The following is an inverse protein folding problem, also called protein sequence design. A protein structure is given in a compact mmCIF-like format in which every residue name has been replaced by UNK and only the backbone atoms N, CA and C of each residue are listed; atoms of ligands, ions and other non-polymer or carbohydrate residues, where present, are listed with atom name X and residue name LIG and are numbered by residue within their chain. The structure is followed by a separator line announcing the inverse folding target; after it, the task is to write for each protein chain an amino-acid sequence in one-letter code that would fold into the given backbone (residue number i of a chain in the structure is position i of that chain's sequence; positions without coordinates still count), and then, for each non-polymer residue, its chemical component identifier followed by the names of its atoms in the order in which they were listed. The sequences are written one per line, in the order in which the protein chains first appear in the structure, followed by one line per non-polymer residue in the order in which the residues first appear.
data_IF_524713734251
#
_entry.id   IF_524713734251
#
_cell.length_a   1.000
_cell.length_b   1.000
_cell.length_c   1.000
_cell.angle_alpha   90.00
_cell.angle_beta   90.00
_cell.angle_gamma   90.00
#
_symmetry.space_group_name_H-M   'P 1'
#
loop_
_entity.id
_entity.type
_entity.pdbx_description
1 polymer ?
#
# COMPACT_ATOMS: atom_id res chain seq x y z
N UNK A 1 0.87 -18.52 -21.03
CA UNK A 1 -0.25 -16.95 -21.15
C UNK A 1 -1.01 -16.61 -20.89
N UNK A 2 -1.17 -16.34 -19.85
CA UNK A 2 -2.49 -15.72 -18.58
C UNK A 2 -2.61 -14.33 -19.21
N UNK A 3 -3.25 -13.45 -19.68
CA UNK A 3 -3.93 -12.27 -19.92
C UNK A 3 -4.46 -11.92 -18.47
N UNK A 4 -4.16 -11.78 -17.80
CA UNK A 4 -4.87 -10.96 -16.82
C UNK A 4 -6.04 -9.81 -16.99
N UNK A 5 -7.10 -10.33 -17.01
CA UNK A 5 -7.82 -9.18 -17.87
C UNK A 5 -8.01 -7.89 -16.52
N UNK A 6 -7.95 -6.60 -17.09
CA UNK A 6 -7.79 -5.70 -15.89
C UNK A 6 -9.35 -5.65 -14.87
N UNK A 7 -8.93 -5.56 -13.26
CA UNK A 7 -10.13 -5.95 -12.71
C UNK A 7 -11.28 -4.93 -13.20
N UNK A 8 -12.06 -4.98 -13.49
CA UNK A 8 -13.56 -4.23 -13.55
C UNK A 8 -14.10 -3.62 -11.92
N UNK A 9 -13.25 -2.64 -11.74
CA UNK A 9 -13.39 -2.17 -10.39
C UNK A 9 -14.78 -1.14 -11.17
N UNK A 10 -15.86 -1.77 -10.09
CA UNK A 10 -17.28 -0.43 -10.75
C UNK A 10 -17.26 0.74 -9.79
N UNK A 11 -16.16 0.91 -8.90
CA UNK A 11 -16.25 2.38 -8.29
C UNK A 11 -14.53 3.07 -8.31
N UNK A 12 -14.13 4.26 -8.70
CA UNK A 12 -13.31 4.97 -8.71
C UNK A 12 -12.70 4.52 -7.67
N UNK A 13 -12.94 4.78 -6.39
CA UNK A 13 -12.22 4.85 -5.44
C UNK A 13 -11.18 3.55 -5.45
N UNK A 14 -12.04 2.11 -5.87
CA UNK A 14 -11.32 0.78 -5.49
C UNK A 14 -10.46 0.94 -6.49
N UNK A 15 -10.05 1.45 -7.81
CA UNK A 15 -9.72 1.64 -8.68
C UNK A 15 -8.36 2.52 -8.40
N UNK A 16 -8.48 4.01 -7.87
CA UNK A 16 -7.52 4.37 -7.26
C UNK A 16 -6.87 3.87 -6.47
N UNK A 17 -7.01 3.29 -5.04
CA UNK A 17 -7.16 2.73 -4.24
C UNK A 17 -5.67 1.44 -4.79
N UNK A 18 -6.07 0.69 -5.48
CA UNK A 18 -5.41 -0.55 -6.49
C UNK A 18 -4.28 -0.03 -6.95
N UNK A 19 -4.52 1.21 -8.15
CA UNK A 19 -3.57 1.54 -8.36
C UNK A 19 -2.08 2.28 -7.51
N UNK A 20 -2.43 3.09 -6.81
CA UNK A 20 -1.52 3.20 -5.63
C UNK A 20 -0.83 2.11 -4.52
N UNK A 21 -1.56 0.75 -4.17
CA UNK A 21 -0.62 0.09 -3.66
C UNK A 21 0.12 -0.68 -4.72
N UNK A 22 -0.64 -1.44 -6.27
CA UNK A 22 0.50 -1.74 -7.09
C UNK A 22 1.58 -0.84 -7.65
N UNK A 23 1.53 0.69 -7.11
CA UNK A 23 2.71 1.19 -7.63
C UNK A 23 3.89 1.12 -6.32
N UNK A 24 3.09 1.01 -4.94
CA UNK A 24 3.77 0.67 -3.51
C UNK A 24 4.42 -0.50 -3.82
N UNK A 25 3.76 -1.91 -4.68
CA UNK A 25 4.20 -3.20 -4.57
C UNK A 25 5.53 -3.19 -5.39
N UNK A 26 4.88 -2.13 -6.55
CA UNK A 26 6.55 -2.21 -8.06
C UNK A 26 7.88 -1.55 -6.69
N UNK A 27 7.38 -0.21 -6.53
CA UNK A 27 8.57 -0.01 -6.14
C UNK A 27 8.87 -0.12 -4.75
N UNK A 28 8.48 -0.94 -3.88
CA UNK A 28 9.18 -1.69 -2.58
C UNK A 28 10.50 -1.99 -2.95
N UNK A 29 11.10 -2.11 -1.71
CA UNK A 29 12.55 -2.71 -1.52
C UNK A 29 12.45 -3.83 -0.98
N UNK A 30 13.37 -4.10 -0.79
CA UNK A 30 13.72 -5.65 0.43
C UNK A 30 13.25 -5.25 1.90
N UNK A 31 13.87 -3.98 2.69
CA UNK A 31 13.31 -3.89 3.95
C UNK A 31 11.66 -3.56 3.58
N UNK A 32 10.83 -3.35 2.55
CA UNK A 32 9.46 -3.24 2.99
C UNK A 32 9.16 -4.43 3.92
N UNK A 33 8.01 -4.07 4.71
CA UNK A 33 7.08 -5.24 5.48
C UNK A 33 5.87 -5.32 5.39
N UNK A 34 5.30 -4.47 4.38
CA UNK A 34 3.88 -4.40 3.86
C UNK A 34 3.30 -3.47 4.01
N UNK A 35 2.34 -2.94 4.23
CA UNK A 35 1.12 -1.98 4.58
C UNK A 35 -0.20 -2.12 4.07
N UNK A 36 -0.94 -2.06 5.22
CA UNK A 36 -2.46 -1.81 4.70
C UNK A 36 -3.01 -0.26 4.50
N UNK A 37 -4.14 0.01 4.33
CA UNK A 37 -4.59 0.96 3.78
C UNK A 37 -6.09 0.71 3.65
N UNK A 38 -7.18 1.23 4.52
CA UNK A 38 -8.75 1.76 4.11
C UNK A 38 -9.10 2.93 3.65
N UNK A 39 -9.59 2.91 2.99
CA UNK A 39 -10.66 3.88 1.74
C UNK A 39 -11.55 4.24 2.60
N UNK A 40 -12.34 5.13 3.55
CA UNK A 40 -13.50 4.97 4.25
C UNK A 40 -13.77 6.33 4.75
N UNK A 41 -15.16 6.48 4.58
CA UNK A 41 -15.69 7.78 4.83
C UNK A 41 -15.76 8.02 6.47
N UNK A 42 -15.37 9.76 7.11
CA UNK A 42 -15.07 9.45 8.47
C UNK A 42 -16.04 9.38 9.50
N UNK A 43 -17.01 9.16 9.10
CA UNK A 43 -18.15 8.42 9.89
C UNK A 43 -18.62 6.68 9.88
N UNK A 44 -17.35 5.60 9.60
CA UNK A 44 -17.91 4.36 9.23
C UNK A 44 -18.07 3.84 10.61
N UNK A 45 -17.68 4.38 11.88
CA UNK A 45 -17.97 3.88 12.82
C UNK A 45 -16.81 2.59 13.40
N UNK A 46 -15.93 2.70 12.52
CA UNK A 46 -15.29 1.62 12.39
C UNK A 46 -14.02 1.57 14.00
N UNK A 47 -13.57 0.77 15.06
CA UNK A 47 -12.72 1.17 15.33
C UNK A 47 -11.78 0.90 15.96
N UNK A 48 -10.57 1.92 15.85
CA UNK A 48 -9.26 2.13 15.72
C UNK A 48 -8.53 2.67 16.61
N UNK A 49 -7.42 2.08 16.76
CA UNK A 49 -6.42 2.95 17.82
C UNK A 49 -5.39 3.09 16.78
N UNK A 50 -4.73 4.05 17.32
CA UNK A 50 -3.24 4.48 16.66
C UNK A 50 -2.00 4.01 17.65
N UNK A 51 -1.10 3.33 17.06
CA UNK A 51 -0.48 2.58 17.93
C UNK A 51 1.09 3.30 17.81
N UNK A 52 1.09 4.37 16.96
CA UNK A 52 2.15 5.40 17.32
C UNK A 52 1.18 6.68 17.35
N UNK A 53 1.86 7.31 18.81
CA UNK A 53 1.22 8.88 19.27
C UNK A 53 1.63 9.76 18.52
N UNK A 54 3.14 9.76 17.64
CA UNK A 54 3.50 10.62 16.44
C UNK A 54 2.97 11.39 15.39
N UNK A 55 3.07 11.91 15.13
CA UNK A 55 2.98 12.41 12.97
C UNK A 55 4.34 12.16 13.02
N UNK A 56 4.09 11.40 11.12
CA UNK A 56 4.57 11.27 10.29
C UNK A 56 4.71 12.65 9.75
N UNK A 57 5.93 12.78 8.64
CA UNK A 57 5.70 13.66 7.67
C UNK A 57 4.89 13.05 6.57
N UNK A 58 3.53 13.45 6.53
CA UNK A 58 2.85 13.09 4.86
C UNK A 58 2.73 13.42 3.99
N UNK A 59 3.86 14.64 3.31
CA UNK A 59 4.04 15.41 2.04
C UNK A 59 4.49 14.49 1.20
N UNK A 60 4.09 14.52 0.21
CA UNK A 60 3.81 13.53 -1.30
C UNK A 60 2.70 12.64 -1.57
N UNK A 61 2.92 12.19 -3.02
CA UNK A 61 1.96 11.45 -3.44
C UNK A 61 1.34 10.20 -2.63
N UNK A 62 0.43 9.61 -2.14
CA UNK A 62 0.23 8.54 -1.53
C UNK A 62 0.93 7.45 -1.80
N UNK A 63 0.97 6.76 -3.04
CA UNK A 63 2.37 5.77 -2.87
C UNK A 63 3.35 5.52 -2.16
N UNK A 64 4.10 6.94 -2.86
CA UNK A 64 5.10 7.70 -1.68
C UNK A 64 5.09 7.19 -0.25
N UNK A 65 4.02 7.74 0.20
CA UNK A 65 4.15 7.92 1.48
C UNK A 65 3.87 6.46 2.31
N UNK A 66 2.78 6.12 1.55
CA UNK A 66 2.28 4.72 1.98
C UNK A 66 3.46 3.54 1.48
N UNK A 67 4.43 3.81 1.05
CA UNK A 67 6.00 3.16 0.86
C UNK A 67 6.68 3.31 2.06
N UNK A 68 6.92 4.78 2.38
CA UNK A 68 7.99 5.17 3.18
C UNK A 68 7.20 4.69 4.90
N UNK A 69 6.17 4.52 5.15
CA UNK A 69 5.23 4.25 6.34
C UNK A 69 5.94 2.52 6.23
N UNK A 70 5.38 1.64 5.58
CA UNK A 70 5.41 0.15 5.44
C UNK A 70 7.33 -0.06 5.02
N UNK A 71 8.11 0.92 5.40
CA UNK A 71 9.73 0.17 5.65
C UNK A 71 9.60 -0.30 7.09
N UNK A 72 10.82 -0.85 7.04
CA UNK A 72 11.43 -1.43 8.48
C UNK A 72 11.97 -1.04 9.58
N UNK A 73 12.30 0.38 9.12
CA UNK A 73 12.97 1.59 10.11
C UNK A 73 12.05 2.35 10.28
N UNK A 74 10.58 2.48 10.06
CA UNK A 74 9.44 3.53 10.10
C UNK A 74 8.86 2.63 11.26
N UNK A 75 8.85 3.66 12.33
CA UNK A 75 7.59 3.43 13.78
C UNK A 75 6.35 2.68 12.93
N UNK A 76 5.71 3.57 11.58
CA UNK A 76 4.65 3.52 11.39
C UNK A 76 4.00 2.23 10.53
N UNK A 77 5.20 0.95 10.39
CA UNK A 77 4.78 -0.25 9.37
C UNK A 77 4.47 -0.84 9.64
N UNK A 78 3.41 -1.05 11.31
CA UNK A 78 2.72 -1.85 11.65
C UNK A 78 1.12 -0.96 11.84
N UNK A 79 0.01 -2.10 11.47
CA UNK A 79 -1.50 -1.77 11.51
C UNK A 79 -1.20 -1.29 9.78
N UNK A 80 -2.61 -0.51 10.09
CA UNK A 80 -3.33 0.53 8.84
C UNK A 80 -3.58 1.69 9.02
N UNK A 81 -3.07 2.35 7.96
CA UNK A 81 -3.40 3.62 7.51
C UNK A 81 -4.96 3.81 6.91
N UNK A 82 -5.57 4.55 7.59
CA UNK A 82 -7.22 5.00 7.19
C UNK A 82 -6.99 6.48 6.27
N UNK A 83 -7.61 6.63 5.14
CA UNK A 83 -7.74 7.09 3.91
C UNK A 83 -9.02 7.83 4.01
N UNK A 84 -9.28 9.38 4.02
CA UNK A 84 -10.38 9.98 3.86
C UNK A 84 -10.80 9.80 1.83
N UNK A 85 -12.22 10.06 1.55
CA UNK A 85 -12.25 9.42 -0.12
C UNK A 85 -11.48 10.87 -0.97
N UNK A 86 -10.77 11.86 -0.44
CA UNK A 86 -9.84 12.42 -1.02
C UNK A 86 -8.29 11.80 -1.56
N UNK A 87 -8.36 10.92 -0.79
CA UNK A 87 -6.88 9.87 -0.23
C UNK A 87 -5.95 10.49 0.38
N UNK A 88 -6.53 11.64 1.24
CA UNK A 88 -5.63 12.19 2.45
C UNK A 88 -5.53 10.97 3.31
N UNK A 89 -4.23 10.88 4.02
CA UNK A 89 -4.24 9.87 5.22
C UNK A 89 -4.58 10.68 6.13
N UNK A 90 -5.47 10.62 6.99
CA UNK A 90 -6.12 11.26 8.63
C UNK A 90 -5.50 10.30 9.25
N UNK A 91 -5.37 8.94 9.67
CA UNK A 91 -5.01 7.93 10.65
C UNK A 91 -3.82 7.40 10.20
N UNK A 92 -2.37 7.22 10.57
CA UNK A 92 -1.47 5.87 10.49
C UNK A 92 -0.90 5.16 11.65
N UNK A 93 -0.46 3.83 11.18
CA UNK A 93 -0.36 3.14 11.96
C UNK A 93 -1.74 2.93 13.02
N UNK A 94 -2.64 2.02 12.78
CA UNK A 94 -3.79 2.02 13.12
C UNK A 94 -3.93 0.36 13.88
N UNK A 95 -4.13 -0.06 14.49
CA UNK A 95 -4.70 -1.12 15.19
C UNK A 95 -6.56 -1.35 14.40
N UNK A 96 -6.72 -1.95 14.05
CA UNK A 96 -8.49 -2.00 13.62
C UNK A 96 -9.15 -3.62 13.89
N UNK A 97 -10.07 -3.35 15.11
CA UNK A 97 -11.31 -4.10 15.85
C UNK A 97 -12.29 -4.15 14.39
N UNK A 98 -12.31 -4.82 13.50
CA UNK A 98 -13.58 -4.69 12.54
C UNK A 98 -14.07 -6.23 13.59
N UNK A 99 -15.54 -5.81 13.10
CA UNK A 99 -16.64 -6.68 13.40
C UNK A 99 -16.26 -8.21 12.91
N UNK A 100 -16.25 -8.98 13.49
CA UNK A 100 -16.05 -10.51 12.73
C UNK A 100 -17.85 -10.87 12.19
N UNK A 101 -17.69 -10.71 10.86
CA UNK A 101 -19.71 -11.01 9.95
C UNK A 101 -19.17 -12.80 9.81
N UNK A 102 -20.31 -13.33 9.59
CA UNK A 102 -20.46 -14.91 8.90
C UNK A 102 -20.85 -14.25 7.63
N UNK A 103 -20.90 -12.83 7.07
CA UNK A 103 -21.14 -12.38 5.62
C UNK A 103 -19.96 -12.65 4.89
N UNK A 104 -18.80 -11.91 5.78
CA UNK A 104 -17.36 -12.39 5.21
C UNK A 104 -17.47 -13.90 4.44
N UNK A 105 -17.66 -13.96 2.98
CA UNK A 105 -17.29 -15.36 2.14
C UNK A 105 -16.51 -15.90 3.30
N UNK A 106 -16.83 -17.31 2.78
CA UNK A 106 -15.88 -18.22 3.35
C UNK A 106 -13.90 -18.24 2.29
N UNK A 107 -13.81 -17.11 2.40
CA UNK A 107 -12.03 -16.82 2.00
C UNK A 107 -11.54 -17.85 2.95
N UNK A 108 -11.03 -18.48 2.93
CA UNK A 108 -9.71 -19.32 3.82
C UNK A 108 -8.92 -18.53 4.25
N UNK A 109 -8.87 -17.82 5.60
CA UNK A 109 -7.72 -16.83 6.32
C UNK A 109 -6.85 -17.75 6.55
N UNK A 110 -6.91 -18.86 6.18
CA UNK A 110 -5.74 -20.03 6.90
C UNK A 110 -4.30 -19.83 5.85
N UNK A 111 -3.30 -19.37 6.73
CA UNK A 111 -2.38 -19.50 5.39
C UNK A 111 -2.04 -17.87 5.55
N UNK A 112 -2.99 -16.88 5.86
CA UNK A 112 -2.83 -15.29 5.74
C UNK A 112 -2.54 -14.89 7.05
N UNK A 113 -2.01 -13.85 6.87
CA UNK A 113 -1.68 -13.19 8.13
C UNK A 113 -2.63 -12.19 8.69
N UNK A 114 -2.37 -11.50 9.88
CA UNK A 114 -3.74 -10.92 10.61
C UNK A 114 -4.23 -9.53 9.40
N UNK A 115 -2.86 -8.76 8.76
CA UNK A 115 -3.22 -8.00 8.04
C UNK A 115 -4.16 -8.38 7.41
N UNK A 116 -4.14 -9.11 6.62
CA UNK A 116 -5.14 -9.89 5.18
C UNK A 116 -6.50 -10.15 6.04
N UNK A 117 -6.62 -10.95 7.16
CA UNK A 117 -8.10 -10.55 8.06
C UNK A 117 -8.48 -9.40 8.11
N UNK A 118 -7.81 -8.51 8.67
CA UNK A 118 -8.48 -7.28 8.72
C UNK A 118 -8.91 -6.81 8.14
N UNK A 119 -8.06 -6.50 6.55
CA UNK A 119 -8.71 -5.91 5.69
C UNK A 119 -10.10 -6.59 5.09
N UNK A 120 -9.93 -7.71 4.61
CA UNK A 120 -11.43 -8.67 4.87
C UNK A 120 -12.42 -7.96 5.26
N UNK A 121 -12.58 -8.15 6.88
CA UNK A 121 -13.46 -7.68 8.33
C UNK A 121 -13.88 -6.45 7.82
N UNK A 122 -12.88 -5.72 7.62
CA UNK A 122 -12.79 -4.26 7.91
C UNK A 122 -13.60 -3.68 6.22
N UNK A 123 -13.44 -3.89 5.47
CA UNK A 123 -14.34 -3.94 3.86
C UNK A 123 -15.81 -4.52 4.31
N UNK A 124 -16.26 -5.00 5.24
CA UNK A 124 -17.35 -5.05 5.77
C UNK A 124 -18.49 -4.17 6.80
N UNK A 125 -17.59 -2.89 7.17
CA UNK A 125 -18.08 -2.05 7.99
C UNK A 125 -18.57 -0.91 6.95
N UNK A 126 -19.53 -0.02 7.40
CA UNK A 126 -20.79 0.67 6.70
C UNK A 126 -19.52 2.03 6.74
N UNK A 127 -19.80 2.60 5.13
CA UNK A 127 -18.44 3.58 5.50
C UNK A 127 -17.50 3.00 4.73
N UNK A 128 -16.89 1.75 4.51
CA UNK A 128 -15.48 2.22 4.04
C UNK A 128 -16.37 1.43 2.76
N UNK A 129 -15.51 1.52 1.48
CA UNK A 129 -15.02 1.89 0.53
C UNK A 129 -14.42 0.55 -0.39
N UNK A 130 -13.60 0.47 0.20
CA UNK A 130 -12.23 -0.53 0.32
C UNK A 130 -11.52 -0.66 1.38
N UNK A 131 -10.61 -2.08 1.72
CA UNK A 131 -9.69 -2.36 2.32
C UNK A 131 -8.83 -2.87 1.43
N UNK A 132 -7.12 -2.45 1.31
CA UNK A 132 -6.28 -2.86 0.67
C UNK A 132 -5.07 -2.83 1.19
N UNK A 133 -4.15 -4.18 1.07
CA UNK A 133 -3.03 -4.93 1.41
C UNK A 133 -1.78 -5.17 0.52
N UNK A 134 -1.08 -4.57 0.55
CA UNK A 134 0.67 -4.82 -0.11
C UNK A 134 1.20 -5.67 0.95
N UNK A 135 1.47 -7.26 1.27
CA UNK A 135 2.58 -8.03 1.68
C UNK A 135 3.77 -7.82 1.38
N UNK A 136 4.76 -8.16 1.96
CA UNK A 136 5.99 -8.38 2.34
C UNK A 136 6.36 -9.04 1.02
N UNK A 137 5.46 -9.70 0.63
CA UNK A 137 6.38 -10.67 -0.57
C UNK A 137 5.81 -9.70 -2.24
N UNK A 138 5.32 -8.63 -1.87
CA UNK A 138 4.67 -7.75 -2.86
C UNK A 138 3.45 -7.94 -3.84
N UNK A 139 2.33 -9.08 -3.11
CA UNK A 139 1.31 -9.10 -3.41
C UNK A 139 0.72 -7.76 -2.66
N UNK A 140 -0.61 -7.79 -3.85
CA UNK A 140 -1.78 -6.71 -4.01
C UNK A 140 -3.13 -7.44 -3.64
N UNK A 141 -3.45 -7.16 -2.09
CA UNK A 141 -5.40 -7.23 -2.61
C UNK A 141 -5.95 -6.18 -1.73
N UNK A 142 -7.10 -6.72 -2.84
CA UNK A 142 -8.06 -5.47 -2.20
C UNK A 142 -9.54 -6.04 -2.03
N UNK A 143 -10.07 -5.76 -1.28
CA UNK A 143 -11.43 -5.99 -0.51
C UNK A 143 -12.22 -5.13 -0.32
N UNK A 144 -13.63 -5.52 -0.89
CA UNK A 144 -14.87 -4.86 -1.18
C UNK A 144 -15.76 -5.96 -0.22
N UNK A 145 -16.55 -5.03 1.04
CA UNK A 145 -17.88 -5.96 1.48
C UNK A 145 -17.50 -7.41 1.56
N UNK A 146 -16.18 -7.65 2.60
CA UNK A 146 -15.46 -9.02 2.60
C UNK A 146 -15.38 -10.25 1.47
N UNK A 147 -14.65 -9.79 0.33
CA UNK A 147 -14.63 -10.11 -0.87
C UNK A 147 -13.21 -9.72 -1.36
N UNK A 148 -12.40 -10.49 -2.00
CA UNK A 148 -11.48 -10.31 -2.36
C UNK A 148 -11.82 -9.44 -4.28
N UNK A 149 -11.85 -8.53 -4.34
CA UNK A 149 -11.87 -7.75 -5.68
C UNK A 149 -10.66 -7.81 -6.76
N UNK A 150 -10.01 -7.65 -6.06
CA UNK A 150 -8.55 -7.77 -6.58
C UNK A 150 -7.33 -8.35 -6.23
N UNK A 151 -6.40 -9.18 -6.77
CA UNK A 151 -5.59 -9.58 -6.05
C UNK A 151 -3.93 -9.87 -7.55
N UNK A 152 -3.18 -9.48 -6.87
CA UNK A 152 -1.96 -9.48 -7.43
C UNK A 152 -1.21 -10.78 -7.13
N UNK A 153 -0.02 -11.40 -8.26
CA UNK A 153 0.87 -12.04 -7.85
C UNK A 153 2.51 -11.24 -7.69
N UNK A 154 3.48 -11.36 -6.48
CA UNK A 154 4.87 -11.08 -6.32
C UNK A 154 5.58 -10.87 -8.30
N UNK A 155 4.89 -11.56 -9.18
CA UNK A 155 5.67 -11.77 -10.23
C UNK A 155 4.92 -10.39 -10.80
N UNK A 156 3.82 -9.95 -10.97
CA UNK A 156 3.34 -8.88 -11.66
C UNK A 156 3.62 -7.44 -11.30
N UNK A 157 4.13 -7.64 -9.76
CA UNK A 157 4.93 -6.49 -9.78
C UNK A 157 6.76 -6.54 -9.76
N UNK A 158 6.97 -7.42 -10.50
CA UNK A 158 8.39 -6.88 -11.32
C UNK A 158 8.30 -7.43 -12.37
N UNK A 159 7.22 -7.43 -13.54
CA UNK A 159 7.34 -7.69 -14.85
C UNK A 159 7.22 -6.36 -15.27
N UNK A 160 7.09 -5.32 -14.35
CA UNK A 160 6.86 -4.11 -15.22
C UNK A 160 7.85 -3.07 -15.07
N UNK A 161 8.99 -3.35 -14.30
CA UNK A 161 10.41 -2.94 -13.72
C UNK A 161 11.10 -2.61 -15.32
N UNK A 162 10.78 -3.77 -16.36
CA UNK A 162 11.81 -4.07 -17.44
C UNK A 162 12.18 -2.26 -18.38
N UNK A 163 11.33 -1.88 -17.99
CA UNK A 163 11.48 -0.53 -18.93
C UNK A 163 11.67 1.11 -18.45
N UNK A 164 12.84 1.25 -17.85
CA UNK A 164 13.83 2.27 -17.74
C UNK A 164 14.78 2.56 -18.01
N UNK A 165 15.62 2.84 -18.91
CA UNK A 165 16.55 2.87 -19.28
C UNK A 165 17.41 3.30 -17.88
N UNK A 166 18.50 2.16 -17.57
CA UNK A 166 19.93 2.52 -16.31
C UNK A 166 19.86 3.89 -17.02
N UNK A 167 20.44 5.22 -16.61
CA UNK A 167 20.87 6.32 -16.54
C UNK A 167 22.26 5.53 -16.39
N UNK A 168 23.16 6.05 -17.66
CA UNK A 168 24.26 5.58 -17.68
C UNK A 168 25.17 6.66 -16.88
N UNK A 169 26.44 6.17 -16.04
CA UNK A 169 27.65 6.98 -15.27
C UNK A 169 27.83 8.12 -16.27
N UNK A 170 27.89 9.54 -16.05
CA UNK A 170 28.62 10.48 -16.11
C UNK A 170 30.36 10.21 -15.57
N UNK A 171 31.08 10.09 -16.33
CA UNK A 171 32.53 9.74 -15.96
C UNK A 171 33.09 10.99 -16.19
N UNK A 172 32.93 12.03 -15.24
CA UNK A 172 33.39 13.22 -15.14
C UNK A 172 35.20 13.50 -14.91
N UNK A 173 36.04 12.85 -15.94
CA UNK A 173 36.97 13.50 -15.74
C UNK A 173 37.60 14.59 -15.46
N UNK A 174 38.31 14.43 -14.55
CA UNK A 174 38.89 15.78 -13.95
C UNK A 174 40.25 16.02 -14.48
N UNK A 175 40.45 17.29 -14.91
CA UNK A 175 41.77 17.38 -15.50
C UNK A 175 41.93 18.62 -15.33
N UNK A 176 42.94 19.31 -15.44
CA UNK A 176 43.67 20.82 -14.83
C UNK A 176 43.66 21.32 -14.25
N UNK A 177 44.62 21.26 -13.31
CA UNK A 177 45.11 22.69 -11.93
C UNK A 177 46.48 22.90 -12.76
N UNK A 178 46.93 23.87 -13.49
CA UNK A 178 48.28 24.39 -13.08
C UNK A 178 48.29 26.15 -13.37
N UNK A 179 48.10 26.36 -12.01
CA UNK A 179 48.75 27.81 -11.76
C UNK A 179 49.33 28.42 -11.35
N UNK A 180 50.21 28.86 -12.63
CA UNK A 180 51.38 29.57 -12.06
C UNK A 180 51.45 30.90 -11.62
N UNK A 181 51.78 31.48 -10.65
CA UNK A 181 51.82 32.60 -9.64
C UNK A 181 52.94 32.87 -9.68
N UNK A 182 53.75 34.43 -10.38
CA UNK A 182 55.07 34.93 -10.22
C UNK A 182 56.06 34.42 -8.90
#
# INVERSE_FOLDING_TARGET
MTTTAAPLFADPFQARLCDALCQVARDAGQTFTGTGALLCEPATGLPFLPLVLSKPDLKGDLPDVLLRLGHEASPYHDGFHLLSTDFEIEHVSCYLAPPISPEAELISLFGSGSRFATACFASLANGVHCAGVVNKDRSVTIFVQGRILFRSSPADALSRRRQFPVLARCDGGNSKHSGDIR
#
